data_IF_823674641937
#
_entry.id   IF_823674641937
#
_cell.length_a   1.000
_cell.length_b   1.000
_cell.length_c   1.000
_cell.angle_alpha   90.00
_cell.angle_beta   90.00
_cell.angle_gamma   90.00
#
_symmetry.space_group_name_H-M   'P 1'
#
loop_
_entity.id
_entity.type
_entity.pdbx_description
1 polymer ?
#
# COMPACT_ATOMS: atom_id res chain seq x y z
N UNK A 1 10.90 4.26 16.42
CA UNK A 1 10.31 5.83 16.34
C UNK A 1 9.48 5.80 15.42
N UNK A 2 8.08 6.10 15.65
CA UNK A 2 7.15 6.17 14.69
C UNK A 2 7.49 7.30 13.53
N UNK A 3 7.16 6.91 12.32
CA UNK A 3 7.34 7.56 11.34
C UNK A 3 5.98 7.93 10.47
N UNK A 4 5.87 8.60 9.93
CA UNK A 4 4.71 9.28 9.00
C UNK A 4 4.82 8.76 7.35
N UNK A 5 3.98 8.17 7.03
CA UNK A 5 4.04 7.79 5.70
C UNK A 5 2.62 7.75 4.96
N UNK A 6 3.10 8.33 3.57
CA UNK A 6 1.52 8.40 2.73
C UNK A 6 1.85 7.54 1.97
N UNK A 7 0.74 6.39 2.14
CA UNK A 7 0.48 5.46 0.67
C UNK A 7 -0.02 5.65 -0.14
N UNK A 8 -0.18 5.42 -1.37
CA UNK A 8 -1.18 5.46 -2.61
C UNK A 8 -1.03 3.82 -3.55
N UNK A 9 -2.11 4.21 -3.97
CA UNK A 9 -2.44 2.63 -4.78
C UNK A 9 -3.37 2.95 -5.40
N UNK A 10 -3.36 2.21 -7.08
CA UNK A 10 -3.57 2.66 -8.13
C UNK A 10 -4.22 1.13 -8.79
N UNK A 11 -5.55 1.50 -9.04
CA UNK A 11 -6.58 0.13 -9.02
C UNK A 11 -6.32 0.04 -10.93
N UNK A 12 -6.90 -0.99 -11.33
CA UNK A 12 -7.05 -1.56 -12.75
C UNK A 12 -8.01 -0.34 -13.64
N UNK A 13 -9.05 0.23 -12.97
CA UNK A 13 -9.71 1.38 -13.84
C UNK A 13 -8.63 3.03 -13.77
N UNK A 14 -7.71 2.76 -13.13
CA UNK A 14 -6.47 3.91 -12.61
C UNK A 14 -7.07 5.13 -12.00
N UNK A 15 -8.64 4.38 -10.65
CA UNK A 15 -8.41 5.27 -9.50
C UNK A 15 -7.74 5.08 -8.81
N UNK A 16 -7.27 5.97 -7.60
CA UNK A 16 -6.39 5.82 -6.89
C UNK A 16 -6.83 5.91 -5.27
N UNK A 17 -6.49 5.11 -3.88
CA UNK A 17 -6.47 5.94 -2.95
C UNK A 17 -5.25 6.67 -2.50
N UNK A 18 -5.49 7.42 -1.41
CA UNK A 18 -4.44 7.99 -0.69
C UNK A 18 -4.56 7.70 0.70
N UNK A 19 -3.56 7.62 1.82
CA UNK A 19 -3.91 7.37 2.80
C UNK A 19 -2.49 7.01 3.69
N UNK A 20 -2.79 7.84 4.92
CA UNK A 20 -1.89 7.80 5.50
C UNK A 20 -1.36 7.61 6.74
N UNK A 21 -0.50 6.76 7.57
CA UNK A 21 0.01 5.81 8.30
C UNK A 21 0.95 6.23 9.66
N UNK A 22 1.11 6.07 10.46
CA UNK A 22 1.85 6.24 11.52
C UNK A 22 2.45 4.59 11.82
N UNK A 23 3.95 4.14 11.08
CA UNK A 23 4.67 3.36 11.19
C UNK A 23 5.98 3.35 11.68
N UNK A 24 6.43 2.00 11.58
CA UNK A 24 8.20 1.67 12.05
C UNK A 24 9.06 1.46 10.84
N UNK A 25 8.50 1.34 9.75
CA UNK A 25 9.00 0.82 8.88
C UNK A 25 7.90 1.43 7.35
N UNK A 26 8.23 1.53 6.40
CA UNK A 26 7.50 1.35 4.82
C UNK A 26 6.91 0.12 4.79
N UNK A 27 7.03 -0.64 5.14
CA UNK A 27 6.59 -2.20 4.92
C UNK A 27 5.42 -2.28 6.06
N UNK A 28 5.82 -2.12 6.96
CA UNK A 28 4.74 -1.83 7.67
C UNK A 28 3.31 -0.77 7.68
N UNK A 29 4.13 0.63 6.85
CA UNK A 29 3.13 1.63 6.44
C UNK A 29 1.88 0.45 5.22
N UNK A 30 2.91 -0.38 4.46
CA UNK A 30 1.81 -1.00 3.26
C UNK A 30 1.24 -1.74 3.95
N UNK A 31 1.40 -2.85 4.92
CA UNK A 31 0.92 -3.51 5.80
C UNK A 31 -0.67 -3.09 6.41
N UNK A 32 -0.30 -2.29 6.58
CA UNK A 32 -1.32 -1.36 7.53
C UNK A 32 -2.36 -0.65 6.64
N UNK A 33 -1.94 -0.32 5.60
CA UNK A 33 -2.90 0.04 4.10
C UNK A 33 -3.71 -0.93 3.46
N UNK A 34 -3.43 -2.24 3.63
CA UNK A 34 -4.01 -3.66 3.18
C UNK A 34 -5.28 -3.82 3.80
N UNK A 35 -4.69 -3.86 5.24
CA UNK A 35 -5.60 -4.08 6.21
C UNK A 35 -6.63 -3.13 6.65
N UNK A 36 -6.65 -1.68 6.47
CA UNK A 36 -7.17 -0.22 7.01
C UNK A 36 -8.04 0.34 5.89
N UNK A 37 -7.76 0.24 5.10
CA UNK A 37 -7.66 1.18 3.84
C UNK A 37 -9.59 1.30 3.31
N UNK A 38 -10.11 1.88 3.41
CA UNK A 38 -11.89 1.71 3.14
C UNK A 38 -11.71 1.53 1.59
N UNK A 39 -10.70 2.06 0.73
CA UNK A 39 -10.73 1.16 -0.75
C UNK A 39 -10.64 -0.08 -1.05
N UNK A 40 -10.30 -0.68 0.04
CA UNK A 40 -10.22 -2.42 -0.13
C UNK A 40 -11.68 -2.78 0.63
N UNK A 41 -12.79 -1.82 0.74
CA UNK A 41 -13.89 -2.40 1.98
C UNK A 41 -14.90 -3.25 0.48
N UNK A 42 -14.96 -3.38 -0.84
CA UNK A 42 -15.61 -4.20 -1.95
C UNK A 42 -14.65 -5.05 -2.81
N UNK A 43 -13.35 -5.36 -1.71
CA UNK A 43 -12.53 -6.68 -2.48
C UNK A 43 -12.49 -7.41 -1.04
N UNK A 44 -11.68 -8.81 -1.62
CA UNK A 44 -11.63 -9.74 -0.59
C UNK A 44 -10.39 -9.91 0.33
N UNK A 45 -10.55 -8.67 1.48
CA UNK A 45 -9.69 -8.01 1.87
C UNK A 45 -8.65 -9.16 2.85
N UNK A 46 -9.52 -10.11 3.06
CA UNK A 46 -8.36 -11.14 3.83
C UNK A 46 -7.59 -11.85 2.93
N UNK A 47 -7.94 -12.38 1.62
CA UNK A 47 -7.03 -12.98 0.79
C UNK A 47 -6.04 -11.59 0.77
N UNK A 48 -6.25 -9.96 -0.03
CA UNK A 48 -5.63 -8.62 -0.42
C UNK A 48 -4.57 -8.96 0.58
N UNK A 49 -4.44 -9.21 1.88
CA UNK A 49 -3.74 -9.15 3.10
C UNK A 49 -2.62 -10.22 3.14
N UNK A 50 -3.53 -11.60 3.10
CA UNK A 50 -2.46 -12.34 2.87
C UNK A 50 -1.70 -12.14 2.04
N UNK A 51 -2.00 -12.04 0.94
CA UNK A 51 -1.24 -12.06 -1.09
C UNK A 51 -0.02 -10.87 -0.44
N UNK A 52 -0.27 -9.84 -0.06
CA UNK A 52 0.34 -8.25 0.55
C UNK A 52 1.63 -8.56 1.69
N UNK A 53 0.94 -9.18 2.37
CA UNK A 53 2.49 -10.08 3.37
C UNK A 53 3.25 -11.51 3.45
N UNK A 54 2.68 -12.05 1.99
CA UNK A 54 4.09 -13.02 1.67
C UNK A 54 4.40 -11.88 0.84
N UNK A 55 4.60 -11.42 -0.27
CA UNK A 55 5.31 -10.24 -0.85
C UNK A 55 6.05 -9.85 0.21
N UNK A 56 5.42 -9.02 0.72
CA UNK A 56 6.46 -8.32 2.15
C UNK A 56 7.79 -9.31 3.03
N UNK A 57 7.03 -10.26 2.84
CA UNK A 57 8.36 -11.32 3.82
C UNK A 57 9.15 -11.54 2.69
N UNK A 58 8.40 -11.95 1.49
CA UNK A 58 9.81 -12.41 0.37
C UNK A 58 10.78 -11.19 -0.32
N UNK A 59 10.11 -9.77 0.61
CA UNK A 59 10.86 -8.71 0.01
C UNK A 59 10.43 -8.29 -1.37
N UNK A 60 9.24 -8.54 -1.93
CA UNK A 60 9.44 -8.28 -2.98
C UNK A 60 8.04 -6.55 -3.09
N UNK A 61 7.30 -7.00 -2.07
CA UNK A 61 6.28 -6.32 -2.25
C UNK A 61 7.23 -4.41 -2.33
N UNK A 62 8.36 -4.26 -2.15
CA UNK A 62 8.70 -2.72 -2.00
C UNK A 62 10.10 -2.41 -2.73
N UNK A 63 9.68 -1.71 -3.56
CA UNK A 63 11.32 -1.10 -4.54
C UNK A 63 11.75 0.62 -3.53
N UNK A 64 12.92 -0.02 -3.34
CA UNK A 64 13.57 1.72 -2.87
C UNK A 64 13.54 2.24 -4.48
N UNK A 65 13.68 3.79 -4.83
CA UNK A 65 13.61 4.36 -5.96
C UNK A 65 14.95 5.88 -5.62
N UNK A 66 14.81 6.03 -4.67
CA UNK A 66 15.27 7.01 -4.41
C UNK A 66 16.87 7.11 -4.70
N UNK A 67 17.74 6.59 -5.05
CA UNK A 67 19.07 6.00 -4.99
C UNK A 67 19.91 6.42 -4.00
N UNK A 68 19.88 5.94 -2.19
CA UNK A 68 20.41 6.42 -1.62
C UNK A 68 19.83 7.54 -0.44
N UNK A 69 19.18 8.63 -1.31
CA UNK A 69 18.13 9.23 -0.51
C UNK A 69 16.81 9.01 0.22
N UNK A 70 16.66 8.65 0.99
CA UNK A 70 15.30 8.44 2.33
C UNK A 70 14.26 8.96 2.15
N UNK A 71 13.41 8.09 1.40
CA UNK A 71 11.60 8.48 1.93
C UNK A 71 10.82 7.66 0.45
N UNK A 72 11.54 7.24 -0.70
CA UNK A 72 10.26 7.08 -1.72
C UNK A 72 10.57 5.07 -1.85
N UNK A 73 9.23 4.87 -2.51
CA UNK A 73 9.46 3.28 -2.46
C UNK A 73 8.16 3.20 -2.97
N UNK A 74 8.60 1.95 -4.42
CA UNK A 74 6.98 1.80 -5.54
C UNK A 74 6.78 0.74 -4.33
N UNK A 75 5.35 0.47 -4.40
CA UNK A 75 4.31 -0.93 -4.11
C UNK A 75 4.33 -1.85 -5.35
N UNK A 76 4.63 -3.29 -4.79
CA UNK A 76 4.48 -4.03 -6.30
C UNK A 76 3.45 -5.03 -5.79
N UNK A 77 2.40 -4.63 -6.08
CA UNK A 77 1.33 -5.64 -5.37
C UNK A 77 1.48 -7.39 -7.11
N UNK A 78 1.19 -6.69 -7.70
CA UNK A 78 1.10 -7.55 -9.39
C UNK A 78 0.24 -8.86 -8.90
N UNK A 79 -0.96 -8.41 -9.05
CA UNK A 79 -2.05 -9.75 -8.14
C UNK A 79 -3.34 -9.21 -9.00
N UNK A 80 -3.68 -9.99 -9.62
CA UNK A 80 -5.58 -9.94 -9.80
C UNK A 80 -6.18 -10.60 -9.01
N UNK A 81 -7.05 -9.98 -8.19
CA UNK A 81 -8.23 -10.43 -7.71
C UNK A 81 -9.54 -11.00 -7.64
N UNK A 82 -10.78 -11.79 -7.18
CA UNK A 82 -12.09 -11.58 -7.23
C UNK A 82 -12.70 -10.63 -6.50
N UNK A 83 -13.58 -9.56 -6.73
CA UNK A 83 -13.99 -9.00 -6.01
C UNK A 83 -15.13 -9.75 -5.50
N UNK A 84 -16.28 -8.79 -4.62
CA UNK A 84 -17.82 -9.45 -4.12
C UNK A 84 -18.84 -10.35 -5.25
N UNK A 85 -18.78 -9.77 -6.50
CA UNK A 85 -18.99 -10.30 -7.77
C UNK A 85 -19.10 -11.42 -8.50
N UNK A 86 -17.87 -11.83 -7.94
CA UNK A 86 -16.68 -12.72 -8.71
C UNK A 86 -16.01 -12.12 -10.02
N UNK A 87 -16.20 -11.10 -10.32
CA UNK A 87 -15.50 -10.32 -11.75
C UNK A 87 -13.84 -10.19 -11.08
N UNK A 88 -13.08 -10.31 -12.12
CA UNK A 88 -11.53 -9.97 -11.61
C UNK A 88 -10.64 -8.35 -11.84
N UNK A 89 -10.60 -7.96 -10.65
CA UNK A 89 -9.91 -6.77 -10.15
C UNK A 89 -9.06 -6.63 -10.16
N UNK A 90 -7.91 -5.71 -11.01
CA UNK A 90 -6.59 -5.74 -10.54
C UNK A 90 -5.42 -4.13 -9.59
N UNK A 91 -5.31 -4.87 -8.84
CA UNK A 91 -4.20 -3.54 -8.17
C UNK A 91 -3.04 -3.90 -8.94
N UNK A 92 -2.80 -2.67 -9.70
CA UNK A 92 -1.46 -2.27 -10.00
C UNK A 92 -0.11 -2.01 -9.15
N UNK A 93 -0.44 -1.36 -8.16
CA UNK A 93 0.53 -0.91 -7.05
C UNK A 93 0.42 0.02 -6.91
N UNK A 94 1.77 0.92 -6.12
CA UNK A 94 1.27 2.40 -5.40
C UNK A 94 2.75 2.57 -4.90
N UNK A 95 2.99 3.97 -4.70
CA UNK A 95 3.92 4.73 -3.79
C UNK A 95 4.00 5.06 -2.38
N UNK A 96 4.56 4.36 -1.66
CA UNK A 96 5.11 4.59 -0.42
C UNK A 96 5.85 6.27 -0.02
N UNK A 97 5.80 7.02 0.67
CA UNK A 97 6.36 8.26 0.63
C UNK A 97 6.10 8.31 2.48
N UNK A 98 7.86 8.74 2.73
CA UNK A 98 7.82 9.23 4.14
C UNK A 98 7.69 10.07 4.48
N UNK A 99 6.55 10.84 4.99
CA UNK A 99 6.48 12.06 5.03
C UNK A 99 6.92 12.78 6.27
N UNK A 100 6.85 14.22 6.47
CA UNK A 100 7.08 14.88 7.75
C UNK A 100 6.41 14.69 9.18
N UNK A 101 6.37 13.57 9.97
CA UNK A 101 5.75 13.79 11.02
C UNK A 101 5.06 14.72 11.82
N UNK A 102 5.22 15.90 11.59
CA UNK A 102 4.57 17.12 11.71
C UNK A 102 3.48 17.61 10.69
N UNK A 103 3.68 16.88 9.33
CA UNK A 103 3.33 17.47 8.52
C UNK A 103 1.97 17.47 8.50
N UNK A 104 0.98 18.13 7.07
CA UNK A 104 -0.18 17.97 7.63
C UNK A 104 -1.27 16.53 7.33
N UNK A 105 -2.06 16.02 7.86
CA UNK A 105 -3.04 15.07 7.78
C UNK A 105 -3.82 15.16 7.34
N UNK A 106 -4.23 14.29 5.95
CA UNK A 106 -5.44 14.02 5.65
C UNK A 106 -6.44 13.99 6.40
N UNK A 107 -7.77 14.45 6.53
CA UNK A 107 -8.78 14.57 7.07
C UNK A 107 -10.01 14.09 6.89
#
# INVERSE_FOLDING_TARGET
MKKFYTVSITFADFTKSVDQYEANSPEEAVDLCFQQAECFADYNRDMLVKVMQQRLDDKKALIHVADGLKGVWLVVVGTEFQDFEGELEAIYGGIVVQTDPNGPRRA
#
